data_IF_228608163318
#
_entry.id   IF_228608163318
#
_cell.length_a   1.000
_cell.length_b   1.000
_cell.length_c   1.000
_cell.angle_alpha   90.00
_cell.angle_beta   90.00
_cell.angle_gamma   90.00
#
_symmetry.space_group_name_H-M   'P 1'
#
loop_
_entity.id
_entity.type
_entity.pdbx_description
1 polymer ?
#
# COMPACT_ATOMS: atom_id res chain seq x y z
N UNK A 1 14.35 4.31 -4.48
CA UNK A 1 14.39 2.93 -4.19
C UNK A 1 14.50 2.68 -2.70
N UNK A 2 13.70 1.28 -2.08
CA UNK A 2 13.75 0.77 -0.59
C UNK A 2 14.97 1.24 0.31
N UNK A 3 15.95 1.23 -0.28
CA UNK A 3 17.31 1.24 0.68
C UNK A 3 17.45 3.15 0.96
N UNK A 4 17.14 3.78 0.12
CA UNK A 4 16.95 5.15 0.08
C UNK A 4 16.10 5.81 1.32
N UNK A 5 14.72 5.09 0.83
CA UNK A 5 14.03 5.68 2.11
C UNK A 5 14.50 4.73 3.99
N UNK A 6 15.42 3.95 3.95
CA UNK A 6 16.02 3.67 4.88
C UNK A 6 16.84 4.38 5.21
N UNK A 7 17.77 5.52 4.47
CA UNK A 7 19.12 6.34 5.04
C UNK A 7 20.15 5.09 5.55
N UNK A 8 19.69 4.28 5.14
CA UNK A 8 21.42 3.20 4.88
C UNK A 8 21.14 2.11 6.17
N UNK A 9 20.07 2.48 6.91
CA UNK A 9 19.40 0.72 7.77
C UNK A 9 18.85 -0.07 7.52
N UNK A 10 19.64 -1.19 7.95
CA UNK A 10 18.88 -3.08 7.85
C UNK A 10 17.93 -2.78 7.62
N UNK A 11 17.19 -3.73 7.50
CA UNK A 11 15.97 -4.19 7.34
C UNK A 11 16.26 -5.42 8.31
N UNK A 12 14.96 -5.37 9.35
CA UNK A 12 14.74 -6.20 10.51
C UNK A 12 13.81 -6.92 9.98
N UNK A 13 13.97 -8.19 9.40
CA UNK A 13 13.16 -8.89 9.01
C UNK A 13 12.83 -10.15 10.35
N UNK A 14 11.02 -10.24 10.07
CA UNK A 14 10.38 -11.13 11.01
C UNK A 14 9.97 -12.04 11.19
N UNK A 15 9.67 -12.67 9.44
CA UNK A 15 9.55 -13.84 8.97
C UNK A 15 9.75 -13.60 7.34
N UNK A 16 10.37 -14.72 6.68
CA UNK A 16 10.04 -14.97 5.28
C UNK A 16 9.15 -15.84 5.23
N UNK A 17 8.09 -15.64 3.98
CA UNK A 17 6.87 -15.83 3.81
C UNK A 17 6.49 -16.03 2.41
N UNK A 18 5.98 -16.68 1.55
CA UNK A 18 5.29 -16.99 0.00
C UNK A 18 4.19 -16.38 0.48
N UNK A 19 2.94 -16.57 1.13
CA UNK A 19 1.92 -16.50 0.45
C UNK A 19 1.56 -15.39 1.15
N UNK A 20 -0.26 -14.83 1.41
CA UNK A 20 -0.81 -13.63 2.31
C UNK A 20 -1.11 -14.40 3.72
N UNK A 21 -1.25 -15.75 3.36
CA UNK A 21 -2.23 -16.52 5.03
C UNK A 21 -0.72 -16.71 5.57
N UNK A 22 0.51 -17.42 5.45
CA UNK A 22 1.68 -17.54 5.65
C UNK A 22 1.77 -16.29 6.60
N UNK A 23 1.91 -14.88 5.86
CA UNK A 23 2.07 -13.73 6.31
C UNK A 23 1.49 -13.03 7.29
N UNK A 24 -0.34 -13.69 7.50
CA UNK A 24 -1.27 -13.15 8.55
C UNK A 24 -0.61 -13.95 9.48
N UNK A 25 -0.38 -15.21 9.39
CA UNK A 25 0.02 -16.35 10.40
C UNK A 25 1.29 -15.45 11.36
N UNK A 26 2.32 -15.06 10.27
CA UNK A 26 3.21 -14.99 10.88
C UNK A 26 3.32 -13.25 12.05
N UNK A 27 2.18 -12.55 11.38
CA UNK A 27 1.25 -11.33 12.25
C UNK A 27 0.95 -11.81 13.62
N UNK A 28 -0.02 -12.88 13.28
CA UNK A 28 -0.65 -13.31 14.25
C UNK A 28 0.56 -13.82 15.56
N UNK A 29 1.15 -14.54 15.07
CA UNK A 29 2.17 -15.33 16.17
C UNK A 29 3.17 -13.91 16.56
N UNK A 30 2.99 -13.00 16.12
CA UNK A 30 3.85 -11.85 16.94
C UNK A 30 4.92 -11.25 16.49
N UNK A 31 5.15 -12.26 14.67
CA UNK A 31 6.67 -12.02 14.32
C UNK A 31 6.96 -10.40 14.05
N UNK A 32 5.97 -9.93 13.18
CA UNK A 32 6.15 -8.33 12.61
C UNK A 32 5.06 -7.97 12.38
N UNK A 33 5.22 -7.01 11.20
CA UNK A 33 4.26 -6.12 10.42
C UNK A 33 4.63 -6.51 8.69
N UNK A 34 3.57 -6.30 8.39
CA UNK A 34 3.73 -6.09 6.75
C UNK A 34 3.03 -4.76 6.32
N UNK A 35 3.53 -4.20 4.60
CA UNK A 35 2.62 -3.47 4.37
C UNK A 35 1.79 -4.13 2.92
N UNK A 36 0.60 -4.00 3.30
CA UNK A 36 -0.49 -4.53 2.05
C UNK A 36 -1.00 -3.46 1.30
N UNK A 37 -2.04 -3.63 0.05
CA UNK A 37 -2.69 -2.83 -0.42
C UNK A 37 -4.21 -2.56 0.49
N UNK A 38 -4.36 -1.16 0.16
CA UNK A 38 -5.27 -0.91 1.03
C UNK A 38 -6.77 -1.89 0.82
N UNK A 39 -6.97 -2.41 -0.45
CA UNK A 39 -8.16 -3.31 -0.94
C UNK A 39 -7.69 -4.93 0.25
N UNK A 40 -6.90 -5.45 0.78
CA UNK A 40 -6.49 -6.48 1.36
C UNK A 40 -7.40 -6.01 2.17
N UNK A 41 -7.73 -5.16 3.18
CA UNK A 41 -8.12 -4.97 4.35
C UNK A 41 -10.17 -5.59 4.27
N UNK A 42 -10.54 -5.44 2.79
CA UNK A 42 -11.63 -5.39 2.60
C UNK A 42 -12.42 -7.31 1.96
N UNK A 43 -11.00 -7.82 2.20
CA UNK A 43 -10.90 -9.34 1.92
C UNK A 43 -10.18 -10.32 3.17
N UNK A 44 -9.56 -9.62 4.26
CA UNK A 44 -9.05 -10.48 5.35
C UNK A 44 -9.01 -9.68 6.72
N UNK A 45 -9.82 -8.64 6.47
CA UNK A 45 -10.50 -8.01 8.34
C UNK A 45 -10.97 -9.15 8.95
N UNK A 46 -10.14 -9.33 10.10
CA UNK A 46 -10.37 -10.64 11.40
C UNK A 46 -10.10 -9.61 12.54
N UNK A 47 -11.08 -9.89 13.96
CA UNK A 47 -10.74 -9.34 15.03
C UNK A 47 -9.34 -9.22 15.35
N UNK A 48 -8.61 -9.93 15.13
CA UNK A 48 -7.00 -10.22 16.00
C UNK A 48 -6.10 -9.98 14.46
N UNK A 49 -6.23 -9.14 13.39
CA UNK A 49 -5.63 -8.91 12.74
C UNK A 49 -6.01 -6.90 12.64
N UNK A 50 -5.16 -6.20 12.42
CA UNK A 50 -5.27 -4.24 12.84
C UNK A 50 -4.65 -4.15 11.30
N UNK A 51 -5.34 -3.39 10.44
CA UNK A 51 -5.41 -2.82 9.39
C UNK A 51 -4.88 -1.44 9.56
N UNK A 52 -3.57 -0.68 9.84
CA UNK A 52 -3.12 0.92 10.19
C UNK A 52 -2.88 1.37 8.62
N UNK A 53 -3.65 2.56 8.02
CA UNK A 53 -3.48 3.47 7.14
C UNK A 53 -2.18 4.09 7.53
N UNK A 54 -0.54 4.13 6.34
CA UNK A 54 0.36 4.73 6.08
C UNK A 54 0.12 5.66 5.35
N UNK A 55 0.93 6.70 5.29
CA UNK A 55 0.13 8.15 4.91
C UNK A 55 1.40 8.73 4.40
N UNK A 56 2.46 8.73 4.97
CA UNK A 56 4.07 9.08 4.73
C UNK A 56 5.10 8.17 3.47
N UNK A 57 3.98 7.53 2.36
CA UNK A 57 4.75 6.81 1.45
C UNK A 57 3.96 7.22 0.13
N UNK A 58 4.91 7.17 -0.67
CA UNK A 58 4.08 6.79 -1.72
C UNK A 58 3.12 5.74 -2.30
N UNK A 59 1.71 5.80 -2.95
CA UNK A 59 1.01 5.02 -3.30
C UNK A 59 1.13 3.98 -3.86
N UNK A 60 1.09 2.80 -3.84
CA UNK A 60 1.12 1.45 -4.30
C UNK A 60 0.69 1.68 -6.16
N UNK A 61 0.98 1.36 -7.00
CA UNK A 61 0.73 1.64 -8.27
C UNK A 61 0.17 0.15 -8.89
N UNK A 62 -1.00 -0.27 -9.24
CA UNK A 62 -1.79 -0.68 -9.62
C UNK A 62 -1.77 -0.56 -11.93
N UNK A 63 -1.19 -1.69 -12.70
CA UNK A 63 -1.11 -1.47 -14.06
C UNK A 63 -1.46 -2.94 -14.43
N UNK A 64 -2.13 -2.24 -15.81
CA UNK A 64 -2.69 -3.79 -16.69
C UNK A 64 -1.56 -3.48 -17.66
N UNK A 65 -1.34 -4.75 -17.81
CA UNK A 65 -0.80 -5.03 -18.95
C UNK A 65 -1.28 -6.22 -19.72
N UNK A 66 -0.91 -5.84 -21.37
CA UNK A 66 -1.33 -6.91 -22.60
C UNK A 66 -0.83 -7.13 -23.62
N UNK A 67 -0.90 -8.10 -24.47
CA UNK A 67 -0.06 -8.19 -26.09
C UNK A 67 -0.92 -6.99 -26.68
N UNK A 68 0.38 -6.20 -27.37
CA UNK A 68 -0.09 -5.52 -28.47
C UNK A 68 -0.12 -5.95 -29.66
N UNK A 69 0.40 -7.37 -30.03
CA UNK A 69 0.44 -8.14 -31.72
C UNK A 69 -0.67 -8.91 -31.42
N UNK A 70 -2.06 -9.25 -30.72
CA UNK A 70 -2.91 -9.81 -30.68
C UNK A 70 -4.06 -7.93 -30.78
N UNK A 71 -4.85 -7.88 -31.62
CA UNK A 71 -6.13 -6.91 -32.02
C UNK A 71 -7.41 -7.85 -31.42
N UNK A 72 -7.94 -8.16 -30.44
CA UNK A 72 -8.47 -8.52 -28.78
C UNK A 72 -9.52 -7.39 -29.30
N UNK A 73 -10.97 -7.35 -28.88
CA UNK A 73 -11.87 -6.88 -29.31
C UNK A 73 -12.19 -7.19 -27.42
N UNK A 74 -11.96 -7.89 -26.94
CA UNK A 74 -12.42 -8.28 -25.66
C UNK A 74 -11.04 -7.43 -24.46
N UNK A 75 -10.01 -7.79 -25.82
CA UNK A 75 -8.65 -6.78 -24.47
C UNK A 75 -9.23 -5.54 -24.45
N UNK A 76 -9.76 -5.14 -26.02
CA UNK A 76 -10.24 -3.49 -25.77
C UNK A 76 -11.02 -2.73 -24.97
N UNK A 77 -12.44 -3.72 -25.18
CA UNK A 77 -13.43 -3.44 -24.15
C UNK A 77 -12.74 -3.47 -22.69
N UNK A 78 -12.16 -4.34 -22.00
CA UNK A 78 -11.45 -4.68 -20.86
C UNK A 78 -10.56 -3.11 -20.24
N UNK A 79 -10.22 -3.12 -21.21
CA UNK A 79 -9.40 -1.65 -21.21
C UNK A 79 -9.86 -0.33 -20.80
N UNK A 80 -10.92 0.01 -21.61
CA UNK A 80 -11.86 0.69 -21.93
C UNK A 80 -12.37 1.22 -20.69
N UNK A 81 -13.40 -0.20 -20.06
CA UNK A 81 -13.90 -0.29 -18.70
C UNK A 81 -12.91 0.00 -17.83
N UNK A 82 -11.71 -0.42 -17.73
CA UNK A 82 -11.12 -0.32 -16.98
C UNK A 82 -10.71 0.91 -16.32
N UNK A 83 -10.19 1.66 -17.62
CA UNK A 83 -10.13 3.25 -17.24
C UNK A 83 -11.28 3.93 -16.92
N UNK A 84 -12.82 3.73 -17.58
CA UNK A 84 -13.77 4.19 -16.93
C UNK A 84 -14.30 3.89 -15.52
N UNK A 85 -13.70 2.41 -14.96
CA UNK A 85 -14.02 2.42 -13.52
C UNK A 85 -13.08 3.03 -13.30
N UNK A 86 -11.43 3.36 -13.23
CA UNK A 86 -10.75 3.41 -12.48
C UNK A 86 -10.74 5.41 -12.07
N UNK A 87 -11.65 6.25 -13.18
CA UNK A 87 -11.56 7.33 -12.68
C UNK A 87 -13.14 7.64 -12.37
N UNK A 88 -14.28 6.60 -11.71
CA UNK A 88 -15.14 6.43 -10.62
C UNK A 88 -15.31 6.48 -9.63
N UNK A 89 -14.24 5.99 -8.82
CA UNK A 89 -14.31 5.43 -7.52
C UNK A 89 -12.46 5.71 -7.47
N UNK A 90 -12.20 6.84 -5.74
CA UNK A 90 -11.08 6.37 -5.19
C UNK A 90 -11.78 5.43 -4.20
N UNK A 91 -10.74 4.32 -3.93
CA UNK A 91 -10.77 3.15 -2.66
C UNK A 91 -11.10 3.90 -1.93
N UNK A 92 -12.33 3.20 -1.05
CA UNK A 92 -13.07 3.64 0.17
C UNK A 92 -11.97 3.66 0.96
N UNK A 93 -11.83 4.53 1.90
CA UNK A 93 -10.78 5.08 2.79
C UNK A 93 -8.94 4.98 2.18
N UNK A 94 -9.38 5.28 1.03
CA UNK A 94 -8.29 5.85 0.44
C UNK A 94 -8.14 7.42 1.01
N UNK A 95 -7.15 7.97 2.06
CA UNK A 95 -6.94 8.69 2.84
C UNK A 95 -6.96 9.45 2.01
N UNK A 96 -7.56 10.63 1.53
CA UNK A 96 -6.62 11.88 1.31
C UNK A 96 -6.02 12.50 1.67
N UNK A 97 -4.53 12.60 0.92
CA UNK A 97 -3.26 13.02 1.10
C UNK A 97 -3.25 14.69 1.14
N UNK A 98 -3.34 15.29 2.54
CA UNK A 98 -3.65 16.96 2.90
C UNK A 98 -2.26 17.23 2.12
N UNK A 99 -1.85 17.85 1.44
CA UNK A 99 -0.29 18.07 0.87
C UNK A 99 0.31 18.80 2.62
N UNK A 100 1.42 18.20 2.79
CA UNK A 100 2.33 18.46 3.57
C UNK A 100 3.33 19.84 3.57
N UNK A 101 2.37 21.08 3.95
CA UNK A 101 3.08 21.86 4.55
C UNK A 101 4.16 21.82 5.42
N UNK A 102 5.37 21.48 5.45
CA UNK A 102 6.67 21.30 5.84
C UNK A 102 7.42 22.54 6.17
N UNK A 103 6.56 23.38 6.35
CA UNK A 103 7.59 24.71 7.05
C UNK A 103 6.88 25.63 8.45
N UNK A 104 7.74 24.92 9.56
CA UNK A 104 7.20 25.85 11.24
C UNK A 104 6.49 24.97 11.69
N UNK A 105 6.88 24.01 12.77
CA UNK A 105 7.03 24.11 14.29
C UNK A 105 8.10 22.79 14.57
N UNK A 106 9.35 23.53 14.58
CA UNK A 106 10.97 22.77 15.51
C UNK A 106 11.05 24.05 16.25
N UNK A 107 10.33 25.31 17.26
CA UNK A 107 10.67 25.48 17.87
C UNK A 107 9.64 25.24 19.26
N UNK A 108 10.11 24.49 20.15
CA UNK A 108 9.62 25.08 21.97
C UNK A 108 9.34 23.49 22.42
N UNK A 109 10.71 22.77 22.71
CA UNK A 109 10.51 21.95 23.88
C UNK A 109 12.11 21.77 24.41
N UNK A 110 12.70 23.04 25.15
CA UNK A 110 13.70 22.90 25.79
C UNK A 110 13.28 24.20 26.71
N UNK A 111 13.02 24.53 28.30
CA UNK A 111 13.60 24.63 29.30
C UNK A 111 13.43 24.26 30.39
N UNK A 112 13.27 23.70 31.49
CA UNK A 112 13.45 24.06 32.58
C UNK A 112 12.10 23.61 33.29
#
# INVERSE_FOLDING_TARGET
>A
MAAESRQGEPVRVGADVATVDECFESILAERGVAFSQASTQRFYSRPSLAFVPVTDIPPTALSIAWRTDVASKAVRDFIDTARAVATLHTVPGAWSTRPHNSATDVAHRTTG
#
